data_IF_648337840811
#
_entry.id   IF_648337840811
#
_cell.length_a   1.000
_cell.length_b   1.000
_cell.length_c   1.000
_cell.angle_alpha   90.00
_cell.angle_beta   90.00
_cell.angle_gamma   90.00
#
_symmetry.space_group_name_H-M   'P 1'
#
loop_
_entity.id
_entity.type
_entity.pdbx_description
1 polymer ?
#
# COMPACT_ATOMS: atom_id res chain seq x y z
N UNK A 1 5.68 21.53 -1.69
CA UNK A 1 4.57 21.25 -1.62
C UNK A 1 4.88 19.74 -2.83
N UNK A 2 4.57 18.84 -2.13
CA UNK A 2 4.65 17.26 -2.69
C UNK A 2 3.22 17.22 -3.96
N UNK A 3 2.89 17.35 -5.14
CA UNK A 3 2.19 17.59 -5.97
C UNK A 3 2.43 15.91 -6.58
N UNK A 4 1.41 15.08 -6.09
CA UNK A 4 1.44 14.04 -6.30
C UNK A 4 0.49 14.39 -7.95
N UNK A 5 1.16 13.87 -8.99
CA UNK A 5 0.76 14.14 -10.21
C UNK A 5 -1.17 13.64 -10.86
N UNK A 6 -1.49 14.46 -11.40
CA UNK A 6 -3.51 14.43 -11.68
C UNK A 6 -3.95 13.04 -11.92
N UNK A 7 -2.62 12.62 -12.76
CA UNK A 7 -3.04 11.14 -13.28
C UNK A 7 -3.28 10.10 -12.27
N UNK A 8 -2.20 10.02 -11.22
CA UNK A 8 -1.89 8.93 -9.96
C UNK A 8 -3.61 8.72 -9.40
N UNK A 9 -4.13 10.33 -8.74
CA UNK A 9 -5.24 10.92 -8.56
C UNK A 9 -6.90 10.31 -8.98
N UNK A 10 -6.55 10.40 -10.03
CA UNK A 10 -7.55 10.04 -10.96
C UNK A 10 -7.64 8.10 -11.25
N UNK A 11 -6.62 7.74 -11.06
CA UNK A 11 -6.44 6.14 -11.08
C UNK A 11 -7.04 5.31 -9.27
N UNK A 12 -6.17 6.32 -8.59
CA UNK A 12 -6.79 5.60 -7.08
C UNK A 12 -8.07 6.28 -6.61
N UNK A 13 -9.07 7.19 -7.82
CA UNK A 13 -10.03 7.40 -7.01
C UNK A 13 -11.36 6.37 -8.16
N UNK A 14 -10.49 5.61 -9.25
CA UNK A 14 -11.51 4.78 -10.10
C UNK A 14 -11.42 3.50 -9.38
N UNK A 15 -9.74 3.32 -9.07
CA UNK A 15 -9.78 2.19 -7.82
C UNK A 15 -10.79 1.95 -6.84
N UNK A 16 -11.16 2.89 -5.82
CA UNK A 16 -11.98 2.84 -5.11
C UNK A 16 -13.66 2.66 -5.58
N UNK A 17 -13.94 3.45 -7.01
CA UNK A 17 -14.98 3.24 -7.03
C UNK A 17 -15.34 1.15 -7.78
N UNK A 18 -14.47 0.77 -8.38
CA UNK A 18 -13.89 -0.53 -8.55
C UNK A 18 -14.36 -1.86 -7.29
N UNK A 19 -13.42 -0.77 -6.23
CA UNK A 19 -13.70 -1.69 -4.84
C UNK A 19 -14.85 -1.34 -4.46
N UNK A 20 -15.41 -0.43 -4.50
CA UNK A 20 -16.86 -0.40 -3.61
C UNK A 20 -17.93 -1.08 -4.69
N UNK A 21 -17.59 -1.17 -5.87
CA UNK A 21 -19.05 -2.13 -6.56
C UNK A 21 -18.29 -3.44 -6.63
N UNK A 22 -17.28 -4.32 -6.39
CA UNK A 22 -17.05 -5.61 -6.30
C UNK A 22 -17.61 -5.85 -4.70
N UNK A 23 -17.21 -5.18 -3.54
CA UNK A 23 -17.81 -5.17 -2.52
C UNK A 23 -19.43 -5.04 -2.25
N UNK A 24 -19.86 -4.76 -3.25
CA UNK A 24 -21.45 -4.49 -3.17
C UNK A 24 -21.83 -5.74 -3.78
N UNK A 25 -21.47 -6.07 -4.87
CA UNK A 25 -21.64 -7.40 -5.59
C UNK A 25 -21.41 -8.65 -4.71
N UNK A 26 -20.57 -8.76 -3.42
CA UNK A 26 -19.91 -9.78 -2.94
C UNK A 26 -21.17 -9.25 -1.76
N UNK A 27 -21.95 -8.52 -0.81
CA UNK A 27 -22.78 -7.75 -0.02
C UNK A 27 -24.29 -8.55 -0.65
N UNK A 28 -24.56 -8.36 -2.05
CA UNK A 28 -25.98 -8.81 -2.41
C UNK A 28 -25.32 -10.59 -2.66
N UNK A 29 -24.39 -10.72 -2.93
CA UNK A 29 -24.33 -12.31 -3.18
C UNK A 29 -24.07 -12.59 -5.25
N UNK A 30 -23.97 -11.39 -5.60
CA UNK A 30 -24.26 -11.17 -6.82
C UNK A 30 -22.96 -12.36 -7.61
N UNK A 31 -23.20 -13.41 -7.65
CA UNK A 31 -21.94 -14.83 -7.61
C UNK A 31 -20.93 -13.99 -9.22
N UNK A 32 -21.87 -13.94 -10.35
CA UNK A 32 -21.35 -13.92 -11.31
C UNK A 32 -20.24 -12.21 -11.90
N UNK A 33 -21.07 -11.09 -11.14
CA UNK A 33 -20.66 -9.57 -11.04
C UNK A 33 -19.09 -9.58 -10.39
N UNK A 34 -19.84 -10.31 -9.28
CA UNK A 34 -18.69 -10.29 -7.48
C UNK A 34 -17.38 -10.90 -8.27
N UNK A 35 -17.28 -11.93 -8.98
CA UNK A 35 -16.02 -12.94 -9.63
C UNK A 35 -15.34 -11.69 -11.36
N UNK A 36 -16.30 -11.52 -11.89
CA UNK A 36 -16.00 -10.16 -12.76
C UNK A 36 -15.11 -9.11 -12.17
N UNK A 37 -16.01 -9.05 -10.99
CA UNK A 37 -15.36 -7.44 -10.44
C UNK A 37 -13.89 -7.60 -9.66
N UNK A 38 -13.58 -9.27 -9.22
CA UNK A 38 -12.19 -9.39 -8.93
C UNK A 38 -10.87 -8.72 -9.82
N UNK A 39 -11.20 -8.90 -10.96
CA UNK A 39 -9.98 -8.63 -12.28
C UNK A 39 -10.12 -7.20 -12.33
N UNK A 40 -11.03 -6.15 -12.58
CA UNK A 40 -10.22 -4.54 -12.61
C UNK A 40 -9.59 -4.19 -10.84
N UNK A 41 -10.24 -4.82 -10.13
CA UNK A 41 -9.83 -4.10 -8.58
C UNK A 41 -8.72 -4.95 -8.41
N UNK A 42 -8.61 -5.91 -9.04
CA UNK A 42 -6.86 -6.06 -8.63
C UNK A 42 -5.92 -5.72 -9.52
N UNK A 43 -6.03 -5.88 -10.87
CA UNK A 43 -5.76 -5.09 -11.78
C UNK A 43 -5.02 -3.30 -11.16
N UNK A 44 -6.38 -2.50 -11.28
CA UNK A 44 -5.67 -1.39 -10.98
C UNK A 44 -5.18 -1.19 -9.58
N UNK A 45 -5.28 -2.19 -8.56
CA UNK A 45 -4.19 -2.07 -6.99
C UNK A 45 -2.69 -2.12 -7.34
N UNK A 46 -2.31 -3.43 -8.17
CA UNK A 46 -0.88 -3.89 -8.76
C UNK A 46 -0.56 -2.71 -9.79
N UNK A 47 -1.45 -2.03 -10.09
CA UNK A 47 -1.24 -0.91 -11.32
C UNK A 47 -0.59 0.51 -10.35
N UNK A 48 -1.18 0.64 -9.81
CA UNK A 48 -1.29 1.77 -8.73
C UNK A 48 0.20 1.37 -7.72
N UNK A 49 0.36 0.16 -7.12
CA UNK A 49 1.18 0.00 -6.39
C UNK A 49 2.35 -0.08 -7.27
N UNK A 50 2.92 -0.82 -8.47
CA UNK A 50 4.05 -0.35 -9.79
C UNK A 50 4.30 1.01 -9.68
N UNK A 51 3.09 1.79 -9.91
CA UNK A 51 3.68 3.16 -10.26
C UNK A 51 3.84 4.49 -9.33
N UNK A 52 3.62 3.74 -7.73
CA UNK A 52 3.70 4.70 -6.63
C UNK A 52 5.31 4.10 -6.21
N UNK A 53 5.94 2.82 -6.91
CA UNK A 53 7.06 2.20 -6.07
C UNK A 53 8.56 3.05 -5.82
N UNK A 54 8.19 4.26 -6.66
CA UNK A 54 9.81 5.57 -6.14
C UNK A 54 9.23 5.90 -5.05
N UNK A 55 7.92 6.08 -4.44
CA UNK A 55 7.74 6.74 -3.16
C UNK A 55 7.57 5.91 -2.11
N UNK A 56 8.49 5.28 -1.31
CA UNK A 56 8.10 4.41 -0.22
C UNK A 56 7.40 4.54 0.37
N UNK A 57 6.80 5.87 1.55
CA UNK A 57 5.44 5.80 2.11
C UNK A 57 4.31 5.55 1.10
N UNK A 58 4.05 5.49 0.00
CA UNK A 58 2.82 5.34 -1.14
C UNK A 58 2.55 3.74 -1.24
N UNK A 59 4.01 2.89 -1.67
CA UNK A 59 4.19 1.65 -1.59
C UNK A 59 4.11 1.17 -0.54
N UNK A 60 4.34 1.01 0.79
CA UNK A 60 4.24 -0.07 1.78
C UNK A 60 2.26 0.51 2.30
N UNK A 61 2.00 1.56 1.62
CA UNK A 61 -0.03 1.55 1.87
C UNK A 61 -0.39 0.95 0.79
N UNK A 62 -0.02 1.11 -0.76
CA UNK A 62 -0.12 -0.02 -1.81
C UNK A 62 -0.07 -0.63 -1.56
N UNK A 63 1.14 -1.91 -0.86
CA UNK A 63 1.05 -2.75 -0.56
C UNK A 63 0.42 -3.68 0.13
N UNK A 64 -0.32 -2.77 1.36
CA UNK A 64 -1.64 -3.02 2.61
C UNK A 64 -2.43 -3.38 1.51
N UNK A 65 -3.17 -2.29 0.99
CA UNK A 65 -3.95 -2.35 0.55
C UNK A 65 -4.58 -3.74 -0.53
N UNK A 66 -2.91 -3.89 -1.30
CA UNK A 66 -3.15 -4.49 -2.51
C UNK A 66 -3.31 -6.02 -1.94
N UNK A 67 -2.68 -6.34 -0.65
CA UNK A 67 -2.86 -7.63 0.17
C UNK A 67 -4.13 -7.84 1.16
N UNK A 68 -4.76 -6.63 1.39
CA UNK A 68 -6.07 -6.64 1.94
C UNK A 68 -6.91 -6.96 0.81
N UNK A 69 -7.08 -6.51 -0.59
CA UNK A 69 -7.75 -6.74 -1.29
C UNK A 69 -7.81 -8.49 -1.69
N UNK A 70 -7.10 -8.84 -1.99
CA UNK A 70 -6.36 -10.57 -2.09
C UNK A 70 -6.71 -10.82 -1.10
N UNK A 71 -7.02 -10.67 0.08
CA UNK A 71 -7.94 -11.67 1.31
C UNK A 71 -9.08 -11.36 1.01
N UNK A 72 -9.84 -10.56 0.85
CA UNK A 72 -11.06 -9.90 0.66
C UNK A 72 -11.75 -10.55 -0.69
N UNK A 73 -10.68 -11.20 -1.44
CA UNK A 73 -11.23 -12.06 -2.92
C UNK A 73 -10.90 -13.36 -2.34
N UNK A 74 -10.00 -13.77 -1.87
CA UNK A 74 -9.88 -15.59 -1.22
C UNK A 74 -11.03 -15.55 -0.34
N UNK A 75 -11.74 -14.87 0.62
CA UNK A 75 -12.71 -14.94 1.18
C UNK A 75 -13.59 -15.04 0.39
N UNK A 76 -14.08 -14.06 -0.63
CA UNK A 76 -15.32 -14.10 -0.99
C UNK A 76 -15.46 -15.15 -2.35
N UNK A 77 -14.51 -15.71 -2.81
CA UNK A 77 -14.70 -17.14 -3.64
C UNK A 77 -14.71 -18.08 -2.87
N UNK A 78 -14.12 -18.41 -1.62
CA UNK A 78 -14.57 -19.25 -0.33
C UNK A 78 -16.13 -19.34 -0.06
N UNK A 79 -16.83 -18.16 -0.06
CA UNK A 79 -18.13 -18.62 0.45
C UNK A 79 -18.95 -18.40 -1.07
N UNK A 80 -18.34 -17.68 -2.01
CA UNK A 80 -19.12 -18.43 -3.65
C UNK A 80 -19.24 -19.42 -3.80
N UNK A 81 -18.40 -20.48 -3.44
CA UNK A 81 -18.14 -21.71 -3.92
C UNK A 81 -18.64 -22.50 -2.55
N UNK A 82 -19.68 -21.79 -1.65
CA UNK A 82 -20.15 -22.62 -0.69
C UNK A 82 -19.11 -23.43 0.30
N UNK A 83 -18.16 -23.18 0.13
CA UNK A 83 -17.03 -24.37 0.65
C UNK A 83 -17.14 -23.41 2.39
N UNK A 84 -16.35 -25.18 3.25
CA UNK A 84 -16.38 -25.06 4.32
C UNK A 84 -15.94 -23.86 5.02
N UNK A 85 -16.69 -23.66 6.23
CA UNK A 85 -16.63 -22.32 6.82
C UNK A 85 -15.07 -21.82 7.43
N UNK A 86 -13.84 -23.23 7.46
CA UNK A 86 -12.74 -23.04 8.04
C UNK A 86 -11.81 -22.76 7.04
N UNK A 87 -12.07 -22.63 6.08
CA UNK A 87 -11.40 -21.78 4.73
C UNK A 87 -11.14 -20.79 4.59
N UNK A 88 -12.18 -19.82 5.09
CA UNK A 88 -12.25 -18.19 5.48
C UNK A 88 -11.09 -17.52 6.61
N UNK A 89 -10.49 -19.28 7.24
CA UNK A 89 -9.51 -18.63 8.72
C UNK A 89 -8.22 -18.02 7.69
N UNK A 90 -8.40 -18.88 6.54
CA UNK A 90 -6.85 -19.08 5.63
C UNK A 90 -6.65 -17.52 5.39
N UNK A 91 -7.88 -16.98 5.40
CA UNK A 91 -7.61 -15.29 4.18
C UNK A 91 -7.12 -14.61 5.41
N UNK A 92 -6.74 -14.79 7.08
CA UNK A 92 -6.51 -13.82 7.67
C UNK A 92 -5.18 -13.57 7.43
N UNK A 93 -4.17 -14.83 6.68
CA UNK A 93 -3.24 -14.62 6.48
C UNK A 93 -2.59 -13.34 5.46
N UNK A 94 -3.25 -13.57 4.32
CA UNK A 94 -2.89 -12.04 3.57
C UNK A 94 -3.58 -10.64 4.31
N UNK A 95 -4.83 -10.26 4.70
CA UNK A 95 -4.65 -9.52 6.01
C UNK A 95 -3.83 -9.36 7.21
N UNK A 96 -3.00 -10.31 7.64
CA UNK A 96 -1.87 -10.11 8.26
C UNK A 96 -0.34 -10.05 7.57
N UNK A 97 -0.54 -10.30 6.49
CA UNK A 97 0.51 -9.64 5.39
C UNK A 97 0.57 -8.10 5.24
N UNK A 98 -0.85 -7.49 4.86
CA UNK A 98 -0.95 -6.65 4.85
C UNK A 98 -0.69 -5.36 6.07
N UNK A 99 -1.55 -6.27 7.60
CA UNK A 99 -1.02 -4.92 8.89
C UNK A 99 0.34 -4.89 8.88
N UNK A 100 1.51 -6.24 8.50
CA UNK A 100 2.86 -5.91 8.33
C UNK A 100 3.52 -5.31 7.37
N UNK A 101 3.08 -4.66 6.42
CA UNK A 101 3.36 -3.89 5.76
C UNK A 101 2.93 -2.32 6.15
N UNK A 102 1.81 -1.87 6.71
CA UNK A 102 1.83 -0.70 7.65
C UNK A 102 2.90 -0.48 8.16
N UNK A 103 2.92 -1.59 9.24
CA UNK A 103 3.50 -1.87 11.03
C UNK A 103 4.65 -1.64 10.38
N UNK A 104 5.87 -2.05 8.67
CA UNK A 104 7.04 -2.19 9.05
C UNK A 104 7.16 -0.68 8.59
N UNK A 105 6.12 -0.05 7.41
CA UNK A 105 6.53 1.26 7.35
C UNK A 105 6.42 2.30 8.51
N UNK A 106 5.87 2.44 9.66
CA UNK A 106 5.42 2.98 10.42
C UNK A 106 6.37 3.10 11.68
N UNK A 107 6.87 2.10 11.76
CA UNK A 107 7.94 1.61 12.65
C UNK A 107 9.52 1.23 12.24
N UNK A 108 9.54 1.12 11.00
CA UNK A 108 11.36 0.97 10.50
C UNK A 108 11.27 2.20 9.42
N UNK A 109 10.42 2.44 8.63
CA UNK A 109 10.59 3.16 7.50
C UNK A 109 10.91 4.91 7.47
N UNK A 110 9.87 5.06 8.30
CA UNK A 110 9.31 6.60 8.89
C UNK A 110 10.66 7.06 9.89
N UNK A 111 11.14 6.21 11.09
CA UNK A 111 12.07 6.46 12.07
C UNK A 111 13.29 6.85 11.19
N UNK A 112 13.61 6.04 10.13
CA UNK A 112 14.96 6.02 9.44
C UNK A 112 14.79 6.81 8.63
N UNK A 113 13.77 7.96 7.58
CA UNK A 113 14.12 8.93 6.88
C UNK A 113 13.92 10.11 7.76
N UNK A 114 13.45 9.87 9.09
CA UNK A 114 14.11 11.03 10.11
C UNK A 114 15.00 11.31 10.35
N UNK A 115 15.76 9.94 11.00
CA UNK A 115 16.59 10.11 11.01
C UNK A 115 18.40 10.81 9.89
N UNK A 116 18.03 9.85 8.50
CA UNK A 116 18.38 10.44 7.58
C UNK A 116 18.18 12.16 6.99
N UNK A 117 17.03 12.64 7.51
CA UNK A 117 16.71 14.31 7.06
C UNK A 117 17.85 14.85 8.13
N UNK A 118 17.57 14.88 9.33
CA UNK A 118 18.48 14.84 10.57
C UNK A 118 19.95 15.35 10.10
N UNK A 119 20.20 13.87 9.73
CA UNK A 119 21.64 14.01 9.61
C UNK A 119 22.52 15.01 8.65
N UNK A 120 21.34 14.90 7.12
CA UNK A 120 21.56 15.72 6.06
C UNK A 120 21.67 17.15 6.54
N UNK A 121 20.64 17.67 7.45
CA UNK A 121 20.65 19.25 7.64
C UNK A 121 21.34 19.53 8.74
N UNK A 122 21.93 18.51 9.65
CA UNK A 122 23.40 18.65 10.50
C UNK A 122 24.79 19.05 9.77
N UNK A 123 24.92 18.29 8.28
CA UNK A 123 25.93 18.23 7.65
C UNK A 123 25.37 19.36 6.52
N UNK A 124 24.43 19.91 6.74
CA UNK A 124 24.34 21.81 5.99
C UNK A 124 24.67 22.69 6.50
N UNK A 125 24.34 22.55 7.96
CA UNK A 125 24.44 23.68 9.11
C UNK A 125 25.60 23.71 9.38
N UNK A 126 26.55 22.35 9.45
CA UNK A 126 28.18 22.51 9.28
C UNK A 126 28.46 22.85 8.67
N UNK A 127 29.24 24.54 8.33
CA UNK A 127 29.69 24.32 6.83
C UNK A 127 30.97 23.94 6.29
N UNK A 128 31.45 23.62 5.00
CA UNK A 128 32.56 22.83 4.81
C UNK A 128 33.79 23.63 5.10
N UNK A 129 33.72 25.18 5.73
CA UNK A 129 34.38 26.29 6.51
C UNK A 129 34.65 26.05 7.94
N UNK A 130 34.36 24.95 8.51
CA UNK A 130 34.76 24.44 9.92
C UNK A 130 35.64 23.30 9.83
N UNK A 131 36.04 22.47 9.16
CA UNK A 131 36.67 21.67 8.74
C UNK A 131 37.60 21.84 8.55
N UNK A 132 38.38 22.93 7.42
CA UNK A 132 39.69 23.69 7.41
C UNK A 132 40.03 24.20 8.27
N UNK A 133 39.26 24.83 9.68
CA UNK A 133 39.66 25.32 10.75
C UNK A 133 40.75 24.63 11.61
N UNK A 134 40.02 23.42 11.85
CA UNK A 134 40.04 22.10 12.66
C UNK A 134 41.83 21.77 11.94
N UNK A 135 42.05 21.92 10.90
CA UNK A 135 43.50 20.95 10.05
C UNK A 135 44.40 22.33 10.09
N UNK A 136 44.45 23.06 10.23
CA UNK A 136 45.14 24.54 10.37
C UNK A 136 45.96 25.01 11.39
N UNK A 137 45.35 24.48 13.00
CA UNK A 137 46.38 24.50 13.92
C UNK A 137 47.41 23.70 14.53
#
# INVERSE_FOLDING_TARGET
>A
MYSIPERFRRIENLHIVFWLIKDMSWAMLWRPLGIAMIFPTLIVAVLITWQTRKLKSELYHNLAVLFWILANCYWMIVEFLDAPDHYRYYAAIPFGIGFTFIAAYYLLVKPAEKKNQKTIMINIEVPENTVKVANAG
#
